data_IF_966306308992
#
_entry.id   IF_966306308992
#
_cell.length_a   1.000
_cell.length_b   1.000
_cell.length_c   1.000
_cell.angle_alpha   90.00
_cell.angle_beta   90.00
_cell.angle_gamma   90.00
#
_symmetry.space_group_name_H-M   'P 1'
#
loop_
_entity.id
_entity.type
_entity.pdbx_description
1 polymer ?
#
# COMPACT_ATOMS: atom_id res chain seq x y z
N UNK A 1 25.07 -8.52 2.04
CA UNK A 1 25.37 -9.60 1.39
C UNK A 1 24.66 -8.94 0.04
N UNK A 2 25.44 -9.05 -1.04
CA UNK A 2 25.36 -8.14 -2.16
C UNK A 2 23.60 -9.32 -2.69
N UNK A 3 22.71 -8.63 -2.55
CA UNK A 3 21.34 -9.26 -3.42
C UNK A 3 21.66 -9.06 -5.07
N UNK A 4 22.07 -10.32 -5.69
CA UNK A 4 22.62 -10.47 -6.96
C UNK A 4 20.85 -9.65 -7.84
N UNK A 5 21.27 -8.87 -8.19
CA UNK A 5 20.03 -8.26 -9.00
C UNK A 5 19.45 -8.59 -10.30
N UNK A 6 18.00 -8.58 -10.16
CA UNK A 6 17.84 -9.74 -11.47
C UNK A 6 18.23 -8.53 -12.73
N UNK A 7 18.20 -9.47 -13.59
CA UNK A 7 18.59 -8.87 -15.30
C UNK A 7 17.57 -7.67 -15.73
N UNK A 8 18.12 -6.79 -15.77
CA UNK A 8 16.95 -6.03 -17.01
C UNK A 8 16.58 -6.76 -17.71
N UNK A 9 16.44 -7.72 -18.48
CA UNK A 9 16.44 -8.38 -19.60
C UNK A 9 15.03 -9.48 -19.57
N UNK A 10 15.28 -9.50 -18.24
CA UNK A 10 14.34 -10.69 -17.56
C UNK A 10 13.00 -9.93 -17.07
N UNK A 11 13.25 -8.47 -16.78
CA UNK A 11 11.73 -7.70 -16.30
C UNK A 11 11.02 -7.68 -17.18
N UNK A 12 9.33 -8.08 -17.32
CA UNK A 12 8.54 -7.21 -17.93
C UNK A 12 8.66 -6.31 -18.14
N UNK A 13 7.77 -6.13 -19.67
CA UNK A 13 7.63 -5.05 -20.35
C UNK A 13 6.62 -3.86 -19.81
N UNK A 14 6.42 -2.37 -19.91
CA UNK A 14 5.73 -2.04 -19.33
C UNK A 14 3.99 -2.67 -19.68
N UNK A 15 3.74 -3.27 -21.20
CA UNK A 15 2.49 -3.73 -21.73
C UNK A 15 2.37 -4.66 -20.43
N UNK A 16 3.40 -5.89 -20.76
CA UNK A 16 3.10 -6.94 -19.84
C UNK A 16 3.04 -6.78 -17.96
N UNK A 17 3.65 -5.61 -17.40
CA UNK A 17 3.19 -5.25 -15.98
C UNK A 17 1.67 -4.99 -16.13
N UNK A 18 0.92 -4.14 -17.51
CA UNK A 18 -0.18 -4.00 -17.02
C UNK A 18 -1.23 -4.76 -17.33
N UNK A 19 -0.79 -6.24 -18.21
CA UNK A 19 -1.89 -6.81 -18.34
C UNK A 19 -1.85 -7.37 -16.87
N UNK A 20 -0.72 -8.11 -16.24
CA UNK A 20 -0.43 -8.58 -14.68
C UNK A 20 -1.36 -8.03 -14.27
N UNK A 21 -1.48 -6.66 -13.98
CA UNK A 21 -2.15 -5.79 -12.99
C UNK A 21 -3.55 -6.27 -13.11
N UNK A 22 -4.00 -5.67 -14.60
CA UNK A 22 -5.33 -6.39 -14.63
C UNK A 22 -6.04 -7.62 -14.50
N UNK A 23 -4.83 -8.50 -14.69
CA UNK A 23 -5.42 -10.36 -14.52
C UNK A 23 -5.28 -10.23 -13.01
N UNK A 24 -4.22 -9.84 -12.41
CA UNK A 24 -4.09 -9.79 -10.69
C UNK A 24 -5.56 -9.48 -10.27
N UNK A 25 -6.29 -8.19 -10.64
CA UNK A 25 -7.61 -7.63 -10.18
C UNK A 25 -8.24 -8.57 -10.46
N UNK A 26 -8.66 -8.84 -11.87
CA UNK A 26 -9.73 -9.74 -12.27
C UNK A 26 -9.84 -11.24 -11.23
N UNK A 27 -8.49 -11.89 -11.09
CA UNK A 27 -8.37 -13.18 -10.12
C UNK A 27 -9.04 -12.77 -8.57
N UNK A 28 -8.04 -11.66 -8.26
CA UNK A 28 -8.05 -11.66 -6.83
C UNK A 28 -9.87 -11.19 -6.21
N UNK A 29 -10.70 -10.42 -7.29
CA UNK A 29 -12.06 -9.76 -7.24
C UNK A 29 -12.74 -10.73 -7.30
N UNK A 30 -12.71 -11.57 -8.29
CA UNK A 30 -13.30 -13.02 -8.20
C UNK A 30 -13.42 -13.95 -7.29
N UNK A 31 -12.14 -14.39 -6.63
CA UNK A 31 -11.50 -14.70 -5.03
C UNK A 31 -12.31 -13.78 -4.11
N UNK A 32 -13.27 -13.27 -4.40
CA UNK A 32 -13.87 -12.62 -3.18
C UNK A 32 -13.23 -11.62 -2.80
N UNK A 33 -11.97 -11.01 -3.07
CA UNK A 33 -11.13 -9.81 -2.16
C UNK A 33 -11.95 -8.33 -3.19
N UNK A 34 -12.01 -7.68 -1.96
CA UNK A 34 -12.46 -5.70 -2.61
C UNK A 34 -11.35 -4.92 -3.21
N UNK A 35 -10.92 -4.55 -4.16
CA UNK A 35 -9.87 -3.85 -4.64
C UNK A 35 -9.71 -2.33 -3.66
N UNK A 36 -9.02 -2.11 -2.61
CA UNK A 36 -8.77 -0.86 -1.86
C UNK A 36 -8.05 -0.04 -2.86
N UNK A 37 -7.36 -0.17 -3.25
CA UNK A 37 -6.64 1.07 -4.46
C UNK A 37 -5.00 1.03 -4.26
N UNK A 38 -4.30 1.04 -4.79
CA UNK A 38 -2.59 0.47 -5.25
C UNK A 38 -2.33 -0.81 -5.76
N UNK A 39 -1.84 -1.05 -4.26
CA UNK A 39 -1.07 -2.64 -4.17
C UNK A 39 -2.06 -3.10 -3.18
N UNK A 40 -3.17 -2.89 -2.65
CA UNK A 40 -4.01 -3.53 -1.48
C UNK A 40 -5.65 -4.20 -1.73
N UNK A 41 -5.89 -5.39 -1.54
CA UNK A 41 -7.03 -6.29 -1.54
C UNK A 41 -7.54 -6.50 -0.11
N UNK A 42 -8.61 -6.71 0.03
CA UNK A 42 -9.19 -6.86 1.50
C UNK A 42 -10.36 -7.46 1.30
N UNK A 43 -10.90 -8.42 2.25
CA UNK A 43 -12.04 -9.11 2.05
C UNK A 43 -13.04 -7.71 2.12
N UNK A 44 -14.56 -8.31 1.88
CA UNK A 44 -15.72 -7.17 2.14
C UNK A 44 -15.63 -6.71 3.62
N UNK A 45 -15.61 -8.09 4.14
CA UNK A 45 -16.26 -7.09 5.56
C UNK A 45 -14.95 -6.98 6.69
N UNK A 46 -14.07 -6.78 5.77
CA UNK A 46 -12.24 -6.35 6.46
C UNK A 46 -12.35 -4.91 6.73
N UNK A 47 -12.14 -4.45 7.68
CA UNK A 47 -12.11 -2.63 8.56
C UNK A 47 -12.16 -1.54 7.11
N UNK A 48 -10.66 -2.56 6.43
CA UNK A 48 -10.39 -1.43 5.62
C UNK A 48 -11.22 -1.31 4.41
N UNK A 49 -11.82 -2.43 3.90
CA UNK A 49 -12.91 -2.58 2.64
C UNK A 49 -14.04 -1.54 3.48
N UNK A 50 -14.72 -1.86 4.57
CA UNK A 50 -15.28 -0.96 5.23
C UNK A 50 -15.37 0.61 5.36
N UNK A 51 -14.58 0.90 5.63
CA UNK A 51 -13.69 2.49 5.90
C UNK A 51 -13.73 2.79 4.46
N UNK A 52 -13.40 2.70 3.52
CA UNK A 52 -13.51 2.63 2.09
C UNK A 52 -14.73 3.03 1.58
N UNK A 53 -15.95 1.98 1.77
CA UNK A 53 -16.90 2.60 1.30
C UNK A 53 -18.19 3.64 2.20
N UNK A 54 -17.18 3.60 3.61
CA UNK A 54 -17.47 5.10 3.93
C UNK A 54 -17.16 5.58 4.16
N UNK A 55 -16.10 6.08 3.24
CA UNK A 55 -15.77 7.52 2.84
C UNK A 55 -14.69 7.92 4.20
N UNK A 56 -13.98 7.00 4.92
CA UNK A 56 -13.56 7.55 6.01
C UNK A 56 -11.99 6.55 6.11
N UNK A 57 -12.05 6.13 5.03
CA UNK A 57 -10.51 5.49 4.86
C UNK A 57 -9.27 6.33 4.95
N UNK A 58 -8.29 6.33 5.69
CA UNK A 58 -7.45 7.18 5.81
C UNK A 58 -6.00 6.10 5.38
N UNK A 59 -5.21 6.87 4.94
CA UNK A 59 -3.50 6.81 4.59
C UNK A 59 -2.43 7.25 5.57
N UNK A 60 -1.36 6.77 5.96
CA UNK A 60 -0.38 6.92 6.64
C UNK A 60 1.03 6.34 5.77
N UNK A 61 1.97 6.76 6.51
CA UNK A 61 3.39 6.36 5.68
C UNK A 61 3.71 4.64 5.62
N UNK A 62 2.62 3.91 6.58
CA UNK A 62 2.39 2.68 6.12
C UNK A 62 1.33 2.01 5.30
N UNK A 63 0.70 2.72 5.35
CA UNK A 63 -0.45 1.90 3.80
C UNK A 63 -2.08 3.12 4.65
N UNK A 64 -3.08 2.19 3.98
CA UNK A 64 -4.24 2.16 4.08
C UNK A 64 -4.71 1.87 5.75
N UNK A 65 -5.31 3.32 6.38
CA UNK A 65 -5.76 2.85 7.83
C UNK A 65 -7.25 3.37 8.50
N UNK A 66 -7.78 2.56 9.27
CA UNK A 66 -8.90 3.16 9.84
C UNK A 66 -8.97 4.24 10.41
N UNK A 67 -7.58 3.92 11.20
CA UNK A 67 -7.36 5.29 12.06
C UNK A 67 -7.08 6.85 11.69
N UNK A 68 -8.12 7.67 11.15
CA UNK A 68 -7.90 9.52 10.74
C UNK A 68 -7.00 9.75 12.02
N UNK A 69 -6.41 10.43 12.22
CA UNK A 69 -6.12 12.08 12.84
C UNK A 69 -5.30 11.28 13.79
N UNK A 70 -4.14 10.06 14.14
CA UNK A 70 -3.72 10.09 14.57
C UNK A 70 -2.08 9.85 14.61
N UNK A 71 -1.52 10.52 15.72
CA UNK A 71 0.15 11.05 15.53
C UNK A 71 0.93 10.23 15.43
N UNK A 72 1.80 9.42 14.29
CA UNK A 72 2.68 8.48 13.80
C UNK A 72 4.00 8.88 14.33
N UNK A 73 4.76 8.66 15.14
CA UNK A 73 6.02 8.44 15.88
C UNK A 73 6.51 7.33 15.16
N UNK A 74 7.49 7.72 13.98
CA UNK A 74 8.57 6.94 13.73
C UNK A 74 10.08 6.80 14.36
N UNK A 75 10.11 5.48 14.62
CA UNK A 75 11.65 5.35 15.56
C UNK A 75 12.79 4.47 14.70
N UNK A 76 13.79 5.09 14.68
CA UNK A 76 14.93 4.26 14.46
C UNK A 76 15.45 4.93 13.09
N UNK A 77 16.50 4.46 12.19
CA UNK A 77 16.90 5.03 11.08
C UNK A 77 16.05 5.14 9.80
N UNK A 78 15.98 6.05 9.08
CA UNK A 78 15.31 6.62 8.20
C UNK A 78 13.59 7.21 8.49
N UNK A 79 12.73 6.38 9.99
CA UNK A 79 11.54 6.74 10.57
C UNK A 79 11.32 8.26 10.01
N UNK A 80 10.06 7.88 9.43
CA UNK A 80 9.19 9.21 9.56
C UNK A 80 7.83 8.97 10.52
N UNK A 81 7.95 10.47 10.80
CA UNK A 81 6.97 10.74 11.76
C UNK A 81 5.88 11.67 11.06
N UNK A 82 4.60 11.78 11.56
CA UNK A 82 3.80 12.59 11.34
C UNK A 82 2.48 13.29 12.65
N UNK A 83 3.14 14.79 12.72
CA UNK A 83 2.68 14.78 14.87
C UNK A 83 1.84 15.75 14.43
N UNK A 84 0.63 16.08 14.48
CA UNK A 84 0.02 17.08 13.63
C UNK A 84 -0.31 17.92 12.34
N UNK A 85 0.07 18.74 11.69
CA UNK A 85 0.59 19.26 10.47
C UNK A 85 2.22 19.03 10.12
N UNK A 86 2.61 18.23 11.23
CA UNK A 86 4.08 18.45 10.59
C UNK A 86 4.54 16.80 9.78
N UNK A 87 5.54 16.84 9.12
CA UNK A 87 6.38 15.78 8.77
C UNK A 87 7.36 15.58 9.36
N UNK A 88 7.87 14.62 10.22
CA UNK A 88 9.70 14.70 10.30
C UNK A 88 10.28 13.30 9.96
N UNK A 89 11.62 13.36 9.50
CA UNK A 89 12.37 12.03 8.98
C UNK A 89 13.68 11.81 9.96
N UNK A 90 14.12 10.98 10.97
CA UNK A 90 15.17 10.90 11.10
C UNK A 90 16.26 10.43 10.02
N UNK A 91 17.65 10.50 10.52
CA UNK A 91 18.71 10.62 9.79
C UNK A 91 18.99 9.40 8.91
N UNK A 92 19.27 9.28 7.45
CA UNK A 92 19.23 8.09 6.62
C UNK A 92 19.99 7.15 6.49
#
# INVERSE_FOLDING_TARGET
AAQRKIKDADLPSAEQKLDILQETIASLTSAGYQFIGMDHFARPDDELAIAQREGILHRNFQGSTTQGDTDLLGLGVSAISMIGDCYAQNQK
#
